data_IF_168144749449
#
_entry.id   IF_168144749449
#
_cell.length_a   1.000
_cell.length_b   1.000
_cell.length_c   1.000
_cell.angle_alpha   90.00
_cell.angle_beta   90.00
_cell.angle_gamma   90.00
#
_symmetry.space_group_name_H-M   'P 1'
#
loop_
_entity.id
_entity.type
_entity.pdbx_description
1 polymer ?
#
# COMPACT_ATOMS: atom_id res chain seq x y z
N UNK A 1 -5.65 35.35 67.06
CA UNK A 1 -5.70 36.78 67.17
C UNK A 1 -4.28 37.38 68.05
N UNK A 2 -3.35 37.68 67.24
CA UNK A 2 -3.11 38.63 66.40
C UNK A 2 -1.91 38.08 66.09
N UNK A 3 -1.68 38.92 65.00
CA UNK A 3 -0.25 38.71 63.60
C UNK A 3 0.58 39.69 64.10
N UNK A 4 2.38 39.23 63.86
CA UNK A 4 3.31 40.47 63.72
C UNK A 4 4.12 40.33 62.42
N UNK A 5 3.57 40.52 61.04
CA UNK A 5 4.30 41.56 60.38
C UNK A 5 6.30 40.99 60.55
N UNK A 6 6.98 41.16 59.61
CA UNK A 6 6.77 42.17 58.06
C UNK A 6 8.66 41.04 57.41
N UNK A 7 8.63 42.01 56.71
CA UNK A 7 9.54 41.56 55.80
C UNK A 7 8.99 41.22 53.95
N UNK A 8 9.02 41.77 53.33
CA UNK A 8 9.80 42.49 52.21
C UNK A 8 10.23 41.62 51.22
N UNK A 9 10.53 41.46 50.22
CA UNK A 9 11.32 41.83 49.19
C UNK A 9 11.32 41.04 47.86
N UNK A 10 10.67 41.32 46.87
CA UNK A 10 10.74 40.84 45.40
C UNK A 10 11.93 41.01 44.87
N UNK A 11 12.15 39.70 44.16
CA UNK A 11 13.75 39.38 42.93
C UNK A 11 13.43 38.25 42.74
N UNK A 12 12.89 38.00 41.62
CA UNK A 12 13.37 37.06 40.41
C UNK A 12 13.85 37.75 39.45
N UNK A 13 15.04 37.09 38.72
CA UNK A 13 15.10 35.58 39.07
C UNK A 13 17.03 35.91 38.60
N UNK A 14 17.61 34.38 38.39
CA UNK A 14 19.03 33.87 38.19
C UNK A 14 19.55 33.01 38.59
N UNK A 15 19.61 31.68 38.44
CA UNK A 15 21.15 30.79 38.71
C UNK A 15 20.74 30.27 39.71
N UNK A 16 20.92 28.62 39.34
CA UNK A 16 20.79 27.49 39.89
C UNK A 16 21.42 25.64 38.96
N UNK A 17 22.20 25.80 38.70
CA UNK A 17 22.42 24.24 37.89
C UNK A 17 21.78 23.32 38.39
N UNK A 18 20.93 22.72 37.27
CA UNK A 18 20.34 21.39 37.70
C UNK A 18 21.36 20.53 37.07
N UNK A 19 22.26 20.16 37.32
CA UNK A 19 23.01 18.81 36.65
C UNK A 19 22.41 18.23 36.82
N UNK A 20 21.56 17.00 36.41
CA UNK A 20 21.33 15.61 36.89
C UNK A 20 20.27 15.43 35.83
N UNK A 21 20.94 14.61 35.00
CA UNK A 21 19.84 14.21 34.05
C UNK A 21 19.99 12.65 34.57
N UNK A 22 19.29 11.85 34.70
CA UNK A 22 18.99 10.51 35.02
C UNK A 22 17.66 9.69 34.74
N UNK A 23 17.86 9.06 33.37
CA UNK A 23 15.89 8.68 33.48
C UNK A 23 15.59 8.77 32.37
N UNK A 24 15.76 9.04 31.34
CA UNK A 24 15.05 7.95 30.35
C UNK A 24 15.63 7.46 29.72
N UNK A 25 15.26 5.95 30.06
CA UNK A 25 15.59 4.75 29.28
C UNK A 25 15.87 5.20 28.02
N UNK A 26 17.32 5.52 27.14
CA UNK A 26 17.14 5.14 26.00
C UNK A 26 16.33 3.52 25.30
N UNK A 27 15.79 3.42 24.16
CA UNK A 27 15.78 2.11 23.51
C UNK A 27 16.88 2.52 23.23
N UNK A 28 18.04 1.46 23.31
CA UNK A 28 18.76 1.34 22.50
C UNK A 28 18.40 0.13 21.78
N UNK A 29 18.57 -0.12 20.28
CA UNK A 29 18.17 -1.15 19.74
C UNK A 29 17.58 -0.86 18.41
N UNK A 30 17.60 0.38 17.57
CA UNK A 30 17.45 0.55 16.53
C UNK A 30 18.66 0.39 15.82
N UNK A 31 19.26 -0.55 15.89
CA UNK A 31 20.66 -0.63 14.89
C UNK A 31 20.64 -0.32 13.80
N UNK A 32 20.92 1.70 13.88
CA UNK A 32 21.19 2.33 12.35
C UNK A 32 22.69 1.55 11.56
N UNK A 33 22.01 0.74 10.27
CA UNK A 33 23.35 0.10 10.14
C UNK A 33 24.14 0.77 9.74
N UNK A 34 25.49 0.44 10.27
CA UNK A 34 27.06 0.83 9.63
C UNK A 34 26.87 0.10 7.99
N UNK A 35 26.63 1.27 7.35
CA UNK A 35 26.89 0.92 5.72
C UNK A 35 28.32 1.55 5.55
N UNK A 36 29.49 1.95 6.15
CA UNK A 36 30.55 2.88 5.65
C UNK A 36 31.98 1.64 5.60
N UNK A 37 31.84 0.93 4.38
CA UNK A 37 33.25 0.51 3.73
C UNK A 37 32.79 -1.08 4.17
N UNK A 38 31.92 -1.96 3.14
CA UNK A 38 32.47 -3.13 2.41
C UNK A 38 30.81 -2.90 0.95
N UNK A 39 31.12 -2.12 0.35
CA UNK A 39 30.81 -1.74 -1.08
C UNK A 39 31.30 -2.77 -2.21
N UNK A 40 31.98 -3.15 -2.25
CA UNK A 40 32.40 -4.10 -3.41
C UNK A 40 32.47 -5.81 -3.21
N UNK A 41 32.07 -6.17 -2.49
CA UNK A 41 32.16 -8.01 -2.48
C UNK A 41 29.99 -7.92 -2.14
N UNK A 42 29.26 -7.50 -1.56
CA UNK A 42 28.07 -7.42 -1.23
C UNK A 42 26.66 -7.07 -2.40
N UNK A 43 27.57 -6.10 -3.05
CA UNK A 43 26.68 -5.27 -3.94
C UNK A 43 27.03 -6.56 -5.49
N UNK A 44 27.90 -7.20 -5.65
CA UNK A 44 28.49 -8.19 -7.01
C UNK A 44 27.84 -9.32 -6.54
N UNK A 45 27.32 -9.75 -5.63
CA UNK A 45 26.35 -11.22 -4.88
C UNK A 45 24.96 -10.81 -5.18
N UNK A 46 24.48 -9.47 -4.26
CA UNK A 46 23.07 -9.11 -4.53
C UNK A 46 23.01 -9.31 -6.04
N UNK A 47 23.87 -8.32 -6.85
CA UNK A 47 23.31 -7.98 -7.84
C UNK A 47 23.17 -9.17 -9.13
N UNK A 48 24.59 -10.43 -8.79
CA UNK A 48 23.87 -11.33 -9.34
C UNK A 48 22.94 -12.40 -9.36
N UNK A 49 22.41 -12.18 -7.85
CA UNK A 49 21.14 -13.33 -7.60
C UNK A 49 19.96 -12.47 -8.44
N UNK A 50 19.87 -11.02 -8.28
CA UNK A 50 18.78 -10.43 -8.80
C UNK A 50 19.03 -10.71 -10.32
N UNK A 51 20.10 -10.61 -10.61
CA UNK A 51 20.20 -10.74 -12.13
C UNK A 51 19.71 -12.31 -12.81
N UNK A 52 19.84 -13.43 -12.19
CA UNK A 52 19.19 -14.75 -12.07
C UNK A 52 17.73 -14.93 -12.23
N UNK A 53 17.37 -14.41 -10.80
CA UNK A 53 16.16 -13.85 -10.61
C UNK A 53 15.23 -13.17 -11.53
N UNK A 54 15.53 -12.43 -12.08
CA UNK A 54 15.06 -11.51 -13.45
C UNK A 54 14.96 -12.30 -14.57
N UNK A 55 16.17 -13.08 -14.64
CA UNK A 55 16.30 -13.56 -16.50
C UNK A 55 15.71 -15.04 -16.35
N UNK A 56 15.10 -15.78 -15.19
CA UNK A 56 14.33 -16.74 -14.80
C UNK A 56 12.72 -15.97 -15.00
N UNK A 57 12.11 -14.87 -14.45
CA UNK A 57 11.01 -14.46 -14.49
C UNK A 57 10.67 -13.72 -15.33
N UNK A 58 11.65 -13.28 -16.50
CA UNK A 58 11.45 -13.12 -17.73
C UNK A 58 11.31 -14.12 -18.84
N UNK A 59 11.80 -15.40 -18.71
CA UNK A 59 11.35 -16.41 -19.60
C UNK A 59 10.03 -16.85 -19.25
N UNK A 60 9.93 -17.05 -18.29
CA UNK A 60 8.42 -17.39 -17.57
C UNK A 60 7.76 -16.50 -18.19
N UNK A 61 7.98 -15.02 -17.94
CA UNK A 61 6.62 -13.58 -18.63
C UNK A 61 6.29 -13.65 -19.90
N UNK A 62 7.48 -14.06 -20.58
CA UNK A 62 7.45 -14.31 -21.77
C UNK A 62 6.58 -15.28 -22.28
N UNK A 63 6.90 -16.90 -22.00
CA UNK A 63 6.02 -17.87 -22.56
C UNK A 63 4.55 -17.35 -21.93
N UNK A 64 3.98 -16.98 -20.80
CA UNK A 64 2.62 -16.33 -20.27
C UNK A 64 2.04 -15.36 -20.72
N UNK A 65 2.77 -14.38 -21.39
CA UNK A 65 2.50 -13.01 -21.65
C UNK A 65 1.34 -12.97 -23.11
N UNK A 66 1.63 -14.31 -23.56
CA UNK A 66 0.34 -14.01 -25.07
C UNK A 66 -0.47 -14.84 -24.29
N UNK A 67 -1.01 -16.02 -23.14
CA UNK A 67 -2.71 -16.26 -22.67
C UNK A 67 -2.93 -15.07 -22.19
N UNK A 68 -1.97 -14.30 -21.23
CA UNK A 68 -2.65 -13.27 -20.49
C UNK A 68 -2.79 -12.40 -21.24
N UNK A 69 -2.70 -11.59 -22.34
CA UNK A 69 -2.99 -11.08 -23.30
C UNK A 69 -4.45 -11.33 -23.87
N UNK A 70 -4.37 -12.50 -24.60
CA UNK A 70 -5.98 -13.02 -24.89
C UNK A 70 -6.83 -13.10 -23.58
N UNK A 71 -6.44 -13.47 -22.87
CA UNK A 71 -8.07 -13.43 -21.09
C UNK A 71 -8.11 -12.00 -20.82
N UNK A 72 -7.09 -11.06 -20.89
CA UNK A 72 -7.28 -9.24 -20.35
C UNK A 72 -8.02 -9.20 -21.70
N UNK A 73 -7.79 -9.35 -22.80
CA UNK A 73 -8.68 -8.14 -23.71
C UNK A 73 -10.00 -8.45 -23.82
N UNK A 74 -10.79 -9.03 -23.31
CA UNK A 74 -12.18 -9.38 -23.56
C UNK A 74 -12.73 -9.27 -22.57
N UNK A 75 -11.93 -9.02 -20.58
CA UNK A 75 -12.73 -8.91 -19.76
C UNK A 75 -12.92 -6.95 -19.48
N UNK A 76 -11.84 -6.28 -19.90
CA UNK A 76 -12.14 -5.22 -19.65
C UNK A 76 -12.50 -3.63 -20.32
N UNK A 77 -12.62 -4.06 -21.72
CA UNK A 77 -13.07 -3.16 -22.76
C UNK A 77 -14.51 -2.20 -22.08
N UNK A 78 -15.53 -3.27 -21.48
CA UNK A 78 -16.59 -2.48 -21.04
C UNK A 78 -16.39 -1.89 -19.88
N UNK A 79 -15.50 -2.16 -18.75
CA UNK A 79 -15.09 -1.50 -17.57
C UNK A 79 -14.62 -0.17 -17.57
N UNK A 80 -13.51 -0.03 -18.63
CA UNK A 80 -12.63 0.65 -18.87
C UNK A 80 -12.66 2.38 -18.40
N UNK A 81 -14.01 2.62 -19.25
CA UNK A 81 -14.56 4.16 -18.67
C UNK A 81 -14.46 4.83 -17.41
N UNK A 82 -15.52 3.57 -17.19
CA UNK A 82 -16.22 3.41 -15.51
C UNK A 82 -15.10 3.64 -14.51
N UNK A 83 -13.77 2.93 -14.78
CA UNK A 83 -12.57 2.90 -13.64
C UNK A 83 -12.00 4.71 -14.13
N UNK A 84 -11.74 4.82 -15.55
CA UNK A 84 -11.32 6.66 -15.82
C UNK A 84 -12.21 7.35 -14.83
N UNK A 85 -13.63 7.39 -15.10
CA UNK A 85 -14.20 9.13 -13.83
C UNK A 85 -14.03 8.53 -12.71
N UNK A 86 -13.80 7.17 -11.97
CA UNK A 86 -13.42 7.00 -10.65
C UNK A 86 -12.15 7.51 -10.79
N UNK A 87 -10.91 7.26 -11.26
CA UNK A 87 -9.80 7.57 -10.69
C UNK A 87 -10.18 9.25 -11.12
N UNK A 88 -10.83 10.03 -11.52
CA UNK A 88 -11.21 10.96 -11.89
C UNK A 88 -11.64 11.94 -10.77
N UNK A 89 -12.88 11.16 -10.19
CA UNK A 89 -13.17 11.37 -8.44
C UNK A 89 -12.21 11.75 -7.61
N UNK A 90 -11.07 10.44 -7.05
CA UNK A 90 -10.52 10.61 -6.57
C UNK A 90 -9.45 11.73 -6.66
N UNK A 91 -8.91 11.75 -7.61
CA UNK A 91 -7.72 13.25 -8.61
C UNK A 91 -8.05 14.49 -7.98
N UNK A 92 -9.64 14.99 -7.84
CA UNK A 92 -10.25 15.74 -7.67
C UNK A 92 -10.67 15.88 -6.10
N UNK A 93 -10.95 14.68 -5.11
CA UNK A 93 -10.68 14.47 -4.04
C UNK A 93 -9.21 15.23 -3.40
N UNK A 94 -8.54 14.60 -3.56
CA UNK A 94 -7.03 14.95 -3.46
C UNK A 94 -6.14 16.46 -3.60
N UNK A 95 -6.91 16.99 -5.02
CA UNK A 95 -6.43 18.17 -5.12
C UNK A 95 -7.54 19.33 -4.13
N UNK A 96 -8.66 18.79 -3.90
CA UNK A 96 -9.21 19.65 -2.97
C UNK A 96 -8.62 19.58 -1.30
N UNK A 97 -8.50 18.60 -0.86
CA UNK A 97 -7.32 17.87 0.34
C UNK A 97 -6.51 18.95 0.41
N UNK A 98 -5.44 18.38 -0.68
CA UNK A 98 -3.99 19.46 -0.97
C UNK A 98 -5.00 21.06 -0.83
N UNK A 99 -5.27 21.38 -1.49
CA UNK A 99 -5.71 22.85 -1.71
C UNK A 99 -5.77 23.68 -0.03
N UNK A 100 -6.00 22.53 0.43
CA UNK A 100 -7.16 23.17 2.21
C UNK A 100 -6.06 22.88 2.83
N UNK A 101 -5.36 21.57 2.59
CA UNK A 101 -3.72 21.66 3.75
C UNK A 101 -2.85 22.75 3.47
N UNK A 102 -2.65 23.24 1.89
CA UNK A 102 -1.71 24.02 1.39
C UNK A 102 -2.30 25.32 2.26
N UNK A 103 -3.00 25.65 2.39
CA UNK A 103 -4.01 26.76 3.05
C UNK A 103 -3.52 26.66 4.97
N UNK A 104 -3.72 25.57 5.47
CA UNK A 104 -3.21 25.57 6.82
C UNK A 104 -2.18 25.39 7.11
N UNK A 105 -1.92 24.90 8.24
CA UNK A 105 -0.17 25.06 8.63
C UNK A 105 0.51 23.30 8.30
N UNK A 106 -0.16 22.89 7.90
CA UNK A 106 0.79 21.38 7.08
C UNK A 106 1.00 21.86 5.07
N UNK A 107 1.25 22.77 5.40
CA UNK A 107 1.28 23.49 3.46
C UNK A 107 2.26 22.45 3.07
N UNK A 108 3.64 21.80 3.10
CA UNK A 108 4.39 21.11 2.83
C UNK A 108 3.36 19.42 1.96
N UNK A 109 2.73 19.29 2.72
CA UNK A 109 1.84 17.88 2.92
C UNK A 109 0.65 18.62 1.86
N UNK A 110 -0.19 19.35 1.88
CA UNK A 110 -1.00 20.13 0.82
C UNK A 110 -0.79 20.24 0.01
N UNK A 111 0.93 20.97 -0.80
CA UNK A 111 1.37 20.92 -2.39
C UNK A 111 1.53 19.00 -2.70
N UNK A 112 1.45 18.42 -1.64
CA UNK A 112 1.91 17.06 -2.30
C UNK A 112 1.05 16.51 -2.71
N UNK A 113 0.38 16.72 -1.83
CA UNK A 113 -1.26 15.93 -2.18
C UNK A 113 -2.44 16.64 -3.44
N UNK A 114 -1.89 17.96 -4.00
CA UNK A 114 -2.43 18.58 -4.69
C UNK A 114 -1.88 18.49 -5.96
N UNK A 115 -0.37 17.94 -6.03
CA UNK A 115 0.18 17.48 -7.09
C UNK A 115 0.09 16.18 -7.33
N UNK A 116 -0.26 15.51 -6.64
CA UNK A 116 -0.68 13.83 -7.03
C UNK A 116 -2.23 14.00 -7.56
N UNK A 117 -3.03 14.59 -7.05
CA UNK A 117 -4.60 15.04 -7.45
C UNK A 117 -4.56 15.84 -8.76
N UNK A 118 -3.43 16.57 -9.40
CA UNK A 118 -3.17 17.25 -10.56
C UNK A 118 -3.09 16.45 -11.56
N UNK A 119 -1.83 15.33 -11.32
CA UNK A 119 -1.19 14.50 -11.83
C UNK A 119 -1.49 13.29 -12.34
N UNK A 120 -2.95 12.79 -11.60
CA UNK A 120 -3.64 11.59 -11.83
C UNK A 120 -4.62 12.17 -12.53
N UNK A 121 -5.49 13.24 -12.06
CA UNK A 121 -6.68 14.03 -13.22
C UNK A 121 -5.94 14.48 -14.41
N UNK A 122 -4.84 14.30 -14.70
CA UNK A 122 -3.67 14.58 -15.93
C UNK A 122 -4.06 13.17 -16.78
N UNK A 123 -3.60 12.31 -15.99
CA UNK A 123 -3.29 10.66 -16.25
C UNK A 123 -5.14 10.29 -16.51
N UNK A 124 -6.17 10.23 -15.83
CA UNK A 124 -7.10 10.03 -16.05
C UNK A 124 -8.14 10.70 -17.40
N UNK A 125 -7.51 11.97 -17.43
CA UNK A 125 -8.01 12.52 -18.99
C UNK A 125 -7.71 11.77 -20.11
N UNK A 126 -6.56 12.03 -19.70
CA UNK A 126 -5.48 11.15 -21.12
C UNK A 126 -6.06 9.68 -20.78
N UNK A 127 -6.32 8.79 -20.34
CA UNK A 127 -6.90 7.06 -20.55
C UNK A 127 -8.01 6.98 -20.75
N UNK A 128 -9.27 8.42 -20.74
CA UNK A 128 -10.73 8.18 -20.93
C UNK A 128 -10.56 8.00 -22.31
N UNK A 129 -11.24 7.46 -23.05
CA UNK A 129 -11.41 7.07 -24.48
C UNK A 129 -9.70 6.11 -25.13
N UNK A 130 -9.03 6.13 -24.61
CA UNK A 130 -8.02 5.45 -24.94
C UNK A 130 -8.68 3.64 -25.10
N UNK A 131 -7.64 2.85 -26.07
CA UNK A 131 -7.82 1.96 -26.07
C UNK A 131 -6.93 0.89 -24.87
N UNK A 132 -6.95 -0.39 -24.61
CA UNK A 132 -6.05 -0.87 -23.82
C UNK A 132 -4.65 -1.22 -24.16
N UNK A 133 -4.35 -1.15 -25.59
CA UNK A 133 -3.23 -1.37 -25.97
C UNK A 133 -1.96 0.14 -25.44
N UNK A 134 -2.98 1.51 -26.26
CA UNK A 134 -2.31 2.61 -25.85
C UNK A 134 -2.31 3.09 -24.29
N UNK A 135 -2.51 2.08 -22.95
CA UNK A 135 -2.40 2.24 -21.84
C UNK A 135 -1.31 1.50 -21.20
N UNK A 136 -1.58 0.59 -22.26
CA UNK A 136 -0.03 -0.53 -21.51
C UNK A 136 1.20 0.23 -22.32
N UNK A 137 0.95 0.80 -23.32
CA UNK A 137 2.61 1.64 -23.64
C UNK A 137 2.62 2.73 -22.97
N UNK A 138 1.80 3.67 -21.91
CA UNK A 138 1.96 4.53 -21.09
C UNK A 138 2.44 3.87 -20.13
N UNK A 139 2.04 2.82 -19.08
CA UNK A 139 2.83 2.31 -18.28
C UNK A 139 3.91 2.07 -18.48
N UNK A 140 4.19 1.34 -19.64
CA UNK A 140 5.70 1.22 -19.99
C UNK A 140 6.61 2.04 -20.23
N UNK A 141 6.10 3.00 -20.74
CA UNK A 141 7.19 4.44 -21.21
C UNK A 141 7.37 5.15 -19.33
N UNK A 142 6.26 4.86 -18.52
CA UNK A 142 6.39 5.35 -17.38
C UNK A 142 7.39 4.50 -17.00
N UNK A 143 7.61 3.35 -16.56
CA UNK A 143 8.42 2.03 -16.09
C UNK A 143 9.66 2.54 -16.32
N UNK A 144 9.97 2.79 -17.69
CA UNK A 144 11.24 2.79 -18.35
C UNK A 144 11.66 4.44 -17.71
N UNK A 145 10.95 5.56 -17.88
CA UNK A 145 10.95 6.88 -17.59
C UNK A 145 11.74 6.54 -15.54
N UNK A 146 10.82 6.02 -14.97
CA UNK A 146 10.73 6.01 -13.03
C UNK A 146 10.49 4.68 -12.74
N UNK A 147 12.18 3.74 -13.01
CA UNK A 147 12.13 2.33 -12.55
C UNK A 147 11.85 2.06 -11.01
N UNK A 148 12.25 2.96 -9.99
CA UNK A 148 11.81 2.88 -8.86
C UNK A 148 9.93 3.06 -8.56
N UNK A 149 9.70 3.82 -9.42
CA UNK A 149 8.16 4.16 -8.74
C UNK A 149 7.79 3.15 -9.02
N UNK A 150 7.99 2.68 -10.50
CA UNK A 150 7.25 1.29 -11.14
C UNK A 150 7.21 -0.10 -10.13
N UNK A 151 8.52 -0.25 -9.50
CA UNK A 151 8.67 -1.07 -8.43
C UNK A 151 8.16 -1.04 -6.82
N UNK A 152 7.96 0.39 -6.73
CA UNK A 152 7.75 0.34 -5.51
C UNK A 152 5.97 0.31 -5.77
N UNK A 153 4.97 0.64 -7.03
CA UNK A 153 3.73 0.58 -7.17
C UNK A 153 3.99 -0.79 -7.60
N UNK A 154 4.78 -1.77 -7.81
CA UNK A 154 4.54 -3.40 -8.28
C UNK A 154 4.64 -3.60 -7.07
N UNK A 155 5.21 -3.90 -6.34
CA UNK A 155 5.58 -4.26 -4.71
C UNK A 155 3.78 -3.84 -3.54
N UNK A 156 3.76 -2.16 -4.04
CA UNK A 156 2.30 -2.25 -3.18
C UNK A 156 0.86 -3.24 -3.88
N UNK A 157 1.44 -3.58 -5.20
CA UNK A 157 -0.23 -4.24 -5.95
C UNK A 157 0.10 -5.74 -5.75
N UNK A 158 1.31 -5.86 -5.27
CA UNK A 158 1.28 -7.36 -5.47
C UNK A 158 1.32 -7.70 -3.71
N UNK A 159 1.48 -6.74 -2.82
CA UNK A 159 1.12 -7.35 -1.44
C UNK A 159 -0.62 -7.14 -1.32
N UNK A 160 -1.06 -6.18 -1.90
CA UNK A 160 -2.93 -6.05 -1.89
C UNK A 160 -3.37 -7.19 -2.71
N UNK A 161 -2.83 -7.42 -4.13
CA UNK A 161 -3.24 -8.86 -4.09
C UNK A 161 -3.28 -10.22 -3.32
N UNK A 162 -2.38 -10.30 -2.79
CA UNK A 162 -1.53 -11.71 -2.13
C UNK A 162 -2.93 -11.40 -0.73
N UNK A 163 -3.13 -9.93 -0.36
CA UNK A 163 -4.41 -9.99 0.68
C UNK A 163 -5.70 -10.16 0.03
N UNK A 164 -5.79 -9.94 -1.44
CA UNK A 164 -7.52 -10.68 -1.56
C UNK A 164 -7.48 -11.88 -2.11
N UNK A 165 -6.27 -12.65 -2.65
CA UNK A 165 -6.24 -13.96 -2.50
C UNK A 165 -5.87 -14.49 -0.85
N UNK A 166 -5.59 -14.35 -0.37
CA UNK A 166 -5.68 -15.23 1.33
C UNK A 166 -7.21 -14.49 1.41
N UNK A 167 -7.78 -13.48 1.56
CA UNK A 167 -8.84 -13.03 2.03
C UNK A 167 -10.23 -13.26 1.28
N UNK A 168 -9.90 -14.69 0.23
CA UNK A 168 -11.01 -15.19 -0.68
C UNK A 168 -11.11 -16.15 0.14
N UNK A 169 -12.73 -16.23 1.25
CA UNK A 169 -13.16 -17.35 1.91
C UNK A 169 -12.78 -18.91 0.74
N UNK A 170 -12.22 -19.61 1.44
CA UNK A 170 -12.51 -21.06 0.70
C UNK A 170 -13.87 -20.83 0.32
N UNK A 171 -14.60 -20.80 -1.35
CA UNK A 171 -16.23 -21.65 -1.11
C UNK A 171 -16.02 -22.79 -0.92
N UNK A 172 -16.52 -22.68 0.39
CA UNK A 172 -16.94 -24.31 0.85
C UNK A 172 -17.70 -24.98 0.12
N UNK A 173 -17.58 -25.52 -0.90
CA UNK A 173 -18.14 -26.43 -1.88
C UNK A 173 -19.25 -27.79 -0.84
N UNK A 174 -20.15 -27.00 -0.93
CA UNK A 174 -21.70 -27.62 -0.45
C UNK A 174 -21.88 -28.98 -0.83
N UNK A 175 -20.78 -29.66 -0.61
CA UNK A 175 -21.12 -31.73 -0.73
C UNK A 175 -21.59 -31.83 1.34
N UNK A 176 -22.45 -31.24 1.27
CA UNK A 176 -23.01 -31.79 2.68
C UNK A 176 -24.54 -31.81 2.27
N UNK A 177 -25.01 -32.89 1.46
CA UNK A 177 -26.55 -33.29 0.94
C UNK A 177 -27.06 -34.47 0.32
N UNK A 178 -25.87 -35.78 0.53
CA UNK A 178 -26.47 -36.95 -0.13
C UNK A 178 -25.79 -38.02 1.03
N UNK A 179 -26.11 -38.39 2.25
CA UNK A 179 -25.44 -39.42 3.26
C UNK A 179 -26.45 -39.82 4.33
N UNK A 180 -27.36 -40.59 3.84
CA UNK A 180 -27.98 -41.63 4.66
C UNK A 180 -28.59 -41.11 6.06
N UNK A 181 -29.70 -40.72 5.92
CA UNK A 181 -30.99 -41.27 6.96
C UNK A 181 -31.87 -42.44 6.01
N UNK A 182 -30.59 -43.78 6.97
CA UNK A 182 -31.54 -45.09 7.05
C UNK A 182 -30.98 -45.41 8.32
N UNK A 183 -32.14 -45.55 9.25
CA UNK A 183 -31.99 -46.41 10.54
C UNK A 183 -33.89 -46.38 11.00
N UNK A 184 -34.24 -47.44 11.04
CA UNK A 184 -35.19 -47.88 11.48
C UNK A 184 -36.71 -47.25 11.57
N UNK A 185 -37.32 -47.83 10.66
CA UNK A 185 -38.64 -48.25 10.97
C UNK A 185 -38.84 -49.80 11.16
N UNK A 186 -38.77 -49.46 12.60
CA UNK A 186 -39.24 -50.44 13.54
C UNK A 186 -40.35 -51.27 12.82
N UNK A 187 -41.21 -52.72 13.00
CA UNK A 187 -41.82 -53.11 12.29
C UNK A 187 -42.61 -53.48 13.32
N UNK A 188 -44.43 -52.56 13.27
CA UNK A 188 -45.10 -53.24 13.57
C UNK A 188 -46.30 -53.98 13.17
N UNK A 189 -46.63 -55.42 13.67
CA UNK A 189 -46.95 -56.34 12.92
C UNK A 189 -48.87 -55.70 12.74
N UNK A 190 -49.34 -56.40 11.36
CA UNK A 190 -50.44 -55.83 10.79
C UNK A 190 -51.85 -56.70 11.79
N UNK A 191 -52.56 -55.85 12.14
CA UNK A 191 -53.73 -56.52 12.80
C UNK A 191 -54.67 -57.60 11.96
N UNK A 192 -55.37 -58.38 12.81
CA UNK A 192 -56.34 -59.70 12.43
C UNK A 192 -57.06 -59.95 13.94
#
# INVERSE_FOLDING_TARGET
MTNDTSGRGSGDPLGRPLTAAQGIERVSGVQAGDTGGQGEAGDRSLENAVREDVNEFKEFASEHTEQAKAAVGRAVEDEKNVAARQLSGVAAALEKVGNELEQSDQRAIGRYAKQIGTSLQGFARKAEGRNLGEIAGMVEDFGRKQPLAFLGMAAIAGLAASRFLTASPPRRDGRDASGRTRQSSEKEPYNG
#
